data_IF_027275940579
#
_entry.id   IF_027275940579
#
_cell.length_a   1.000
_cell.length_b   1.000
_cell.length_c   1.000
_cell.angle_alpha   90.00
_cell.angle_beta   90.00
_cell.angle_gamma   90.00
#
_symmetry.space_group_name_H-M   'P 1'
#
loop_
_entity.id
_entity.type
_entity.pdbx_description
1 polymer ?
#
# COMPACT_ATOMS: atom_id res chain seq x y z
N UNK A 1 -21.19 11.86 15.68
CA UNK A 1 -20.45 10.91 14.65
C UNK A 1 -19.77 10.42 13.84
N UNK A 2 -19.30 10.41 12.68
CA UNK A 2 -19.16 10.30 11.57
C UNK A 2 -18.03 9.13 11.06
N UNK A 3 -18.04 7.60 10.79
CA UNK A 3 -17.30 6.67 10.69
C UNK A 3 -17.43 6.83 9.22
N UNK A 4 -16.14 6.46 8.76
CA UNK A 4 -15.65 6.68 7.03
C UNK A 4 -14.87 4.90 7.16
N UNK A 5 -14.77 4.20 6.13
CA UNK A 5 -13.58 3.24 5.61
C UNK A 5 -12.81 4.20 4.54
N UNK A 6 -11.56 4.04 4.82
CA UNK A 6 -11.16 3.67 3.56
C UNK A 6 -10.10 2.98 2.96
N UNK A 7 -10.57 1.62 3.06
CA UNK A 7 -9.94 0.82 2.38
C UNK A 7 -11.42 0.17 1.57
N UNK A 8 -10.96 -0.26 0.41
CA UNK A 8 -11.63 -1.66 -0.59
C UNK A 8 -11.25 -2.79 0.05
N UNK A 9 -10.99 -3.06 0.83
CA UNK A 9 -10.32 -4.68 0.98
C UNK A 9 -10.75 -5.00 2.67
N UNK A 10 -11.62 -5.82 3.21
CA UNK A 10 -12.12 -6.52 4.27
C UNK A 10 -11.23 -6.39 5.63
N UNK A 11 -10.01 -7.00 4.70
CA UNK A 11 -8.85 -7.80 5.77
C UNK A 11 -8.12 -6.53 6.10
N UNK A 12 -7.67 -5.80 5.43
CA UNK A 12 -7.15 -4.19 5.65
C UNK A 12 -7.63 -3.35 6.21
N UNK A 13 -7.74 -3.10 7.33
CA UNK A 13 -8.61 -2.12 7.85
C UNK A 13 -7.51 -0.78 7.85
N UNK A 14 -8.54 0.32 7.59
CA UNK A 14 -8.04 1.94 7.55
C UNK A 14 -9.92 2.55 7.42
N UNK A 15 -9.80 2.90 9.21
CA UNK A 15 -11.13 3.84 9.36
C UNK A 15 -10.72 5.12 9.56
N UNK A 16 -11.87 6.04 9.42
CA UNK A 16 -11.79 6.97 10.53
C UNK A 16 -12.75 7.58 10.95
N UNK A 17 -12.37 7.99 12.18
CA UNK A 17 -14.11 8.39 13.07
C UNK A 17 -13.33 9.76 13.68
N UNK A 18 -14.62 10.14 13.47
CA UNK A 18 -14.81 11.51 13.71
C UNK A 18 -15.98 11.83 14.89
N UNK A 19 -15.64 12.48 16.22
CA UNK A 19 -16.44 12.13 17.40
C UNK A 19 -15.74 13.70 18.46
N UNK A 20 -17.23 14.54 18.56
CA UNK A 20 -16.97 15.70 19.30
C UNK A 20 -15.82 16.91 18.73
N UNK A 21 -15.13 16.74 17.17
CA UNK A 21 -14.22 17.93 16.69
C UNK A 21 -12.54 16.80 17.07
N UNK A 22 -13.06 15.63 17.39
CA UNK A 22 -11.38 14.65 17.52
C UNK A 22 -11.53 14.05 16.16
N UNK A 23 -10.64 13.81 15.21
CA UNK A 23 -10.53 12.81 14.38
C UNK A 23 -9.52 11.62 14.74
N UNK A 24 -10.03 10.40 14.79
CA UNK A 24 -9.21 9.36 15.37
C UNK A 24 -9.12 8.06 13.28
N UNK A 25 -8.13 7.91 13.40
CA UNK A 25 -7.86 6.96 12.59
C UNK A 25 -7.62 5.77 13.13
N UNK A 26 -8.57 4.79 12.88
CA UNK A 26 -8.46 3.52 13.53
C UNK A 26 -7.71 2.41 12.62
N UNK A 27 -6.64 1.95 12.92
CA UNK A 27 -5.96 1.03 11.78
C UNK A 27 -5.42 1.99 10.43
N UNK A 28 -4.34 1.02 9.55
CA UNK A 28 -3.17 1.76 8.90
C UNK A 28 -3.35 0.54 7.77
N UNK A 29 -3.96 -0.21 7.60
CA UNK A 29 -3.33 -1.45 6.84
C UNK A 29 -3.07 -1.11 5.27
N UNK A 30 -2.23 -1.80 4.37
CA UNK A 30 -1.79 -1.60 3.30
C UNK A 30 -2.12 -2.78 2.47
N UNK A 31 -2.88 -2.49 1.40
CA UNK A 31 -3.12 -3.97 0.29
C UNK A 31 -1.81 -4.11 -0.70
N UNK A 32 -1.22 -5.22 -0.07
CA UNK A 32 -0.10 -6.06 -0.76
C UNK A 32 -1.08 -6.88 -2.28
N UNK A 33 -1.68 -7.06 -2.09
CA UNK A 33 -2.31 -7.75 -3.26
C UNK A 33 -1.43 -7.23 -4.60
N UNK A 34 -1.44 -6.17 -5.22
CA UNK A 34 -0.58 -5.46 -6.25
C UNK A 34 0.43 -6.13 -6.75
N UNK A 35 1.18 -6.28 -5.38
CA UNK A 35 2.34 -6.47 -5.35
C UNK A 35 2.61 -8.16 -6.30
N UNK A 36 2.11 -8.95 -6.24
CA UNK A 36 1.55 -10.41 -6.97
C UNK A 36 1.59 -10.20 -8.30
N UNK A 37 1.44 -8.89 -8.70
CA UNK A 37 1.37 -8.96 -10.22
C UNK A 37 2.84 -8.41 -10.39
N UNK A 38 3.59 -8.53 -9.82
CA UNK A 38 5.32 -7.72 -10.41
C UNK A 38 5.88 -9.05 -10.37
N UNK A 39 7.12 -9.00 -11.21
CA UNK A 39 8.06 -10.06 -10.64
C UNK A 39 8.80 -9.83 -9.83
N UNK A 40 9.83 -11.02 -9.14
CA UNK A 40 10.38 -10.58 -7.71
C UNK A 40 11.29 -9.77 -7.64
N UNK A 41 11.32 -9.03 -7.52
CA UNK A 41 12.23 -7.88 -7.22
C UNK A 41 14.17 -8.69 -6.67
N UNK A 42 14.63 -9.06 -7.97
CA UNK A 42 16.03 -9.70 -7.41
C UNK A 42 16.69 -8.90 -6.49
N UNK A 43 17.45 -9.55 -5.25
CA UNK A 43 18.70 -8.53 -4.15
C UNK A 43 19.54 -9.55 -5.24
N UNK A 44 19.62 -10.31 -6.21
CA UNK A 44 21.37 -10.74 -6.84
C UNK A 44 21.32 -11.28 -8.22
N UNK A 45 21.47 -10.61 -9.36
CA UNK A 45 21.46 -10.94 -10.49
C UNK A 45 20.88 -12.65 -10.92
N UNK A 46 19.59 -12.84 -11.39
CA UNK A 46 18.77 -13.88 -11.47
C UNK A 46 18.74 -14.13 -13.49
N UNK A 47 19.41 -14.99 -13.93
CA UNK A 47 19.85 -15.01 -15.49
C UNK A 47 18.08 -15.74 -16.02
N UNK A 48 17.38 -16.29 -14.77
CA UNK A 48 16.22 -16.32 -15.29
C UNK A 48 14.77 -15.80 -15.53
N UNK A 49 15.25 -14.58 -14.50
CA UNK A 49 14.06 -13.41 -14.55
C UNK A 49 14.35 -12.62 -15.77
N UNK A 50 15.86 -12.16 -15.94
CA UNK A 50 16.35 -11.45 -17.32
C UNK A 50 15.81 -12.21 -18.36
N UNK A 51 16.18 -13.57 -18.12
CA UNK A 51 16.19 -14.31 -19.77
C UNK A 51 14.50 -14.10 -20.22
N UNK A 52 13.37 -13.48 -19.31
CA UNK A 52 11.75 -13.85 -19.30
C UNK A 52 11.44 -13.09 -20.94
N UNK A 53 10.45 -13.87 -21.65
CA UNK A 53 9.79 -13.05 -22.96
C UNK A 53 9.53 -12.23 -22.66
N UNK A 54 9.80 -11.01 -23.32
CA UNK A 54 8.95 -9.83 -23.29
C UNK A 54 7.54 -9.88 -23.62
N UNK A 55 6.38 -9.28 -23.07
CA UNK A 55 5.42 -9.17 -23.59
C UNK A 55 4.89 -8.05 -24.33
N UNK A 56 3.80 -7.98 -25.23
CA UNK A 56 3.61 -6.80 -25.57
C UNK A 56 2.20 -6.96 -25.89
N UNK A 57 1.21 -6.04 -25.40
CA UNK A 57 -0.32 -6.39 -25.65
C UNK A 57 -1.01 -6.16 -27.30
N UNK A 58 -1.67 -6.95 -27.78
CA UNK A 58 -1.92 -7.08 -29.20
C UNK A 58 -2.09 -5.15 -29.90
N UNK A 59 -3.09 -4.69 -29.06
CA UNK A 59 -4.40 -3.65 -29.49
C UNK A 59 -3.55 -2.27 -28.78
N UNK A 60 -2.91 -2.07 -28.16
CA UNK A 60 -2.18 -0.99 -27.22
C UNK A 60 -0.72 -0.84 -27.49
N UNK A 61 0.00 -0.22 -28.24
CA UNK A 61 0.99 0.82 -28.39
C UNK A 61 1.40 2.06 -27.13
N UNK A 62 1.54 1.56 -25.75
CA UNK A 62 1.49 2.71 -24.65
C UNK A 62 3.47 2.81 -24.73
N UNK A 63 3.71 3.03 -25.25
CA UNK A 63 5.37 3.43 -25.25
C UNK A 63 5.94 3.76 -23.20
N UNK A 64 5.06 3.85 -22.48
CA UNK A 64 5.15 3.91 -21.44
C UNK A 64 5.10 2.56 -20.89
N UNK A 65 4.48 1.38 -21.40
CA UNK A 65 4.27 -0.23 -20.79
C UNK A 65 5.35 -0.70 -21.68
N UNK A 66 5.58 -0.14 -23.29
CA UNK A 66 6.97 -0.99 -23.29
C UNK A 66 8.18 -1.46 -23.26
N UNK A 67 8.54 -3.00 -22.80
CA UNK A 67 9.26 -3.65 -22.07
C UNK A 67 8.93 -4.33 -20.68
N UNK A 68 8.05 -3.25 -19.96
CA UNK A 68 8.13 -3.40 -18.82
C UNK A 68 7.36 -4.95 -18.48
N UNK A 69 6.86 -5.56 -19.51
CA UNK A 69 5.92 -6.80 -19.66
C UNK A 69 6.36 -8.01 -19.87
N UNK A 70 6.44 -8.79 -18.84
CA UNK A 70 7.44 -10.12 -19.13
C UNK A 70 6.46 -11.08 -18.89
N UNK A 71 6.58 -12.39 -19.88
CA UNK A 71 5.34 -13.58 -19.48
C UNK A 71 6.43 -14.78 -19.04
N UNK A 72 5.45 -15.60 -18.15
CA UNK A 72 6.47 -16.61 -17.31
C UNK A 72 5.10 -17.51 -17.07
N UNK A 73 5.32 -18.91 -17.29
CA UNK A 73 4.30 -19.66 -17.57
C UNK A 73 2.70 -19.78 -17.80
N UNK A 74 2.43 -18.49 -18.96
CA UNK A 74 1.45 -18.37 -19.29
C UNK A 74 0.73 -17.30 -18.60
N UNK A 75 1.66 -16.31 -17.52
CA UNK A 75 0.93 -15.14 -16.71
C UNK A 75 1.98 -14.20 -17.31
N UNK A 76 1.44 -12.96 -17.38
CA UNK A 76 1.80 -11.91 -17.75
C UNK A 76 2.35 -10.73 -16.21
N UNK A 77 3.39 -10.59 -15.83
CA UNK A 77 4.09 -10.01 -14.67
C UNK A 77 4.59 -8.44 -14.82
N UNK A 78 4.69 -7.84 -14.11
CA UNK A 78 5.20 -6.38 -14.68
C UNK A 78 7.12 -6.57 -13.94
N UNK A 79 7.66 -5.83 -14.68
CA UNK A 79 9.07 -6.11 -14.57
C UNK A 79 9.42 -4.97 -14.25
N UNK A 80 9.12 -4.22 -13.34
CA UNK A 80 9.65 -3.04 -12.28
C UNK A 80 9.58 -3.14 -11.08
N UNK A 81 9.85 -1.76 -10.07
CA UNK A 81 9.76 -2.00 -8.68
C UNK A 81 8.03 -2.06 -8.42
N UNK A 82 7.87 -3.13 -7.36
CA UNK A 82 6.51 -3.32 -6.81
C UNK A 82 5.44 -2.17 -6.06
N UNK A 83 4.76 -2.20 -6.98
CA UNK A 83 3.22 -0.69 -6.40
C UNK A 83 2.64 -1.07 -5.44
N UNK A 84 2.31 -0.53 -4.32
CA UNK A 84 1.40 -0.93 -3.59
C UNK A 84 0.27 0.26 -3.39
N UNK A 85 -1.37 -0.35 -2.86
CA UNK A 85 -2.35 0.61 -2.56
C UNK A 85 -2.31 1.35 -1.96
N UNK A 86 -2.04 2.81 -1.74
CA UNK A 86 -2.07 3.08 -0.11
C UNK A 86 -3.39 3.75 -0.19
N UNK A 87 -4.09 3.79 1.17
CA UNK A 87 -5.35 4.55 2.05
C UNK A 87 -5.67 5.79 0.67
N UNK A 88 -6.84 5.93 0.27
CA UNK A 88 -7.40 7.16 -0.23
C UNK A 88 -7.32 8.28 0.34
N UNK A 89 -6.49 8.92 -0.73
CA UNK A 89 -5.81 10.19 0.26
C UNK A 89 -6.64 11.41 0.02
N UNK A 90 -7.80 11.58 -1.34
CA UNK A 90 -8.69 12.00 -1.67
C UNK A 90 -10.04 12.06 -0.46
N UNK A 91 -10.18 11.32 0.42
CA UNK A 91 -11.54 11.35 1.05
C UNK A 91 -11.03 12.22 2.64
N UNK A 92 -9.72 11.77 2.73
CA UNK A 92 -9.88 12.90 4.40
C UNK A 92 -7.88 13.20 3.56
N UNK A 93 -8.15 14.74 4.30
CA UNK A 93 -7.29 15.36 4.91
C UNK A 93 -6.11 14.61 6.17
N UNK A 94 -5.13 14.38 5.69
CA UNK A 94 -4.27 13.35 7.26
C UNK A 94 -3.86 14.51 8.23
N UNK A 95 -3.50 16.21 7.71
CA UNK A 95 -3.23 16.82 8.60
C UNK A 95 -4.38 16.93 9.33
N UNK A 96 -5.64 16.93 9.22
CA UNK A 96 -6.67 17.06 10.38
C UNK A 96 -7.10 15.33 11.15
N UNK A 97 -5.97 14.39 10.85
CA UNK A 97 -5.58 13.42 11.94
C UNK A 97 -5.16 13.65 13.56
N UNK A 98 -5.92 13.54 14.44
CA UNK A 98 -5.24 14.03 15.77
C UNK A 98 -4.82 12.93 16.01
N UNK A 99 -5.02 11.55 16.18
CA UNK A 99 -4.96 10.70 16.81
C UNK A 99 -4.95 9.18 15.70
N UNK A 100 -3.85 8.59 15.45
CA UNK A 100 -3.61 6.88 14.81
C UNK A 100 -4.03 5.71 16.15
N UNK A 101 -4.50 4.92 16.38
CA UNK A 101 -4.70 3.93 16.77
C UNK A 101 -4.32 2.57 15.82
N UNK A 102 -3.30 1.99 16.68
CA UNK A 102 -2.90 0.69 15.91
C UNK A 102 -3.41 -0.73 16.78
N UNK A 103 -4.07 -1.29 16.47
CA UNK A 103 -4.81 -2.56 16.77
C UNK A 103 -4.03 -3.79 16.60
N UNK A 104 -2.87 -3.69 15.78
CA UNK A 104 -1.91 -4.67 15.39
C UNK A 104 -0.65 -4.54 14.28
N UNK A 105 0.05 -5.46 14.36
CA UNK A 105 1.47 -4.79 13.66
C UNK A 105 1.07 -5.15 12.33
N UNK A 106 -0.30 -6.03 11.64
CA UNK A 106 -0.51 -6.02 10.05
C UNK A 106 -0.91 -4.62 9.36
N UNK A 107 -1.66 -4.08 10.67
CA UNK A 107 -2.46 -2.61 10.71
C UNK A 107 -1.92 -1.62 10.71
N UNK A 108 -0.19 -1.66 10.81
CA UNK A 108 0.41 -0.68 10.77
C UNK A 108 1.30 -0.36 9.29
N UNK A 109 0.76 -1.51 8.23
CA UNK A 109 2.22 -1.46 7.13
C UNK A 109 1.97 0.11 6.25
N UNK A 110 0.51 0.89 6.27
CA UNK A 110 0.44 2.00 5.50
C UNK A 110 0.81 3.68 6.38
N UNK A 111 1.50 3.11 7.38
CA UNK A 111 1.58 4.03 8.31
C UNK A 111 2.80 5.05 7.78
N UNK A 112 3.88 4.81 7.03
CA UNK A 112 4.84 5.57 6.36
C UNK A 112 3.87 6.57 5.59
N UNK A 113 3.54 6.16 4.76
CA UNK A 113 2.45 7.02 3.19
C UNK A 113 1.12 8.16 4.01
N UNK A 114 1.38 7.78 5.44
CA UNK A 114 0.35 8.60 6.15
C UNK A 114 1.19 9.69 6.56
N UNK A 115 2.42 9.67 7.10
CA UNK A 115 2.69 10.02 8.45
C UNK A 115 3.98 10.88 7.85
N UNK A 116 4.55 10.51 6.63
CA UNK A 116 5.22 11.26 5.78
C UNK A 116 4.52 12.04 4.53
N UNK A 117 5.05 13.27 4.34
CA UNK A 117 4.61 13.87 2.90
C UNK A 117 3.26 14.44 3.37
N UNK A 118 2.77 13.98 3.84
CA UNK A 118 1.05 14.68 3.97
C UNK A 118 0.32 15.77 5.46
N UNK A 119 1.56 15.66 5.94
CA UNK A 119 1.39 17.11 6.56
C UNK A 119 0.42 16.54 8.21
N UNK A 120 0.34 15.16 8.34
CA UNK A 120 0.06 14.85 9.99
C UNK A 120 0.83 15.21 10.81
N UNK A 121 0.12 15.68 11.75
CA UNK A 121 0.90 16.37 13.22
C UNK A 121 0.44 15.38 14.43
N UNK A 122 -0.32 14.16 14.91
CA UNK A 122 -1.09 13.58 15.84
C UNK A 122 0.01 12.87 16.09
N UNK A 123 -0.91 12.20 16.97
CA UNK A 123 -0.51 11.24 17.83
C UNK A 123 -0.69 9.45 17.66
N UNK A 124 0.97 8.85 17.55
CA UNK A 124 0.42 7.81 16.88
C UNK A 124 0.64 6.64 18.32
N UNK A 125 -0.92 5.94 18.51
CA UNK A 125 -0.59 4.87 19.85
C UNK A 125 -0.57 3.63 19.21
N UNK A 126 0.33 2.70 19.50
CA UNK A 126 0.33 1.02 19.24
C UNK A 126 0.76 0.60 20.64
N UNK A 127 0.60 -0.29 21.17
CA UNK A 127 1.28 -1.34 22.06
C UNK A 127 2.58 -1.99 21.85
N UNK A 128 3.94 -1.90 22.81
CA UNK A 128 4.98 -2.88 22.69
C UNK A 128 4.89 -3.34 22.09
N UNK A 129 4.25 -4.87 21.82
CA UNK A 129 5.10 -5.83 20.75
C UNK A 129 4.33 -5.66 19.71
N UNK A 130 3.28 -4.71 19.07
CA UNK A 130 2.75 -4.21 18.20
C UNK A 130 3.85 -3.71 17.05
N UNK A 131 4.47 -2.30 18.08
CA UNK A 131 5.62 -1.79 17.42
C UNK A 131 6.55 -2.79 16.99
N UNK A 132 7.32 -3.75 18.15
CA UNK A 132 8.39 -4.17 17.95
C UNK A 132 7.94 -5.04 16.79
N UNK A 133 7.07 -5.74 15.89
CA UNK A 133 6.86 -6.91 15.37
C UNK A 133 6.35 -6.57 14.11
N UNK A 134 5.98 -5.03 14.42
CA UNK A 134 5.69 -4.27 12.71
C UNK A 134 6.65 -3.54 12.30
N UNK A 135 8.06 -3.00 12.91
CA UNK A 135 9.39 -2.16 12.69
C UNK A 135 9.99 -3.33 11.97
#
# INVERSE_FOLDING_TARGET
>A
MKLYCLSAHPNKPCNILTFKGTTVMLDCGLDMTSALLFLPLPLVYSSRLFNLPSWTPRNASDPQIEGELRECSGRVFVDSCPEFCPPEDRIVDFSQVDVILISNYQSMLALPYITEGTGFRGVVYATEPTLHIGR
#
